data_IF_357781011792
#
_entry.id   IF_357781011792
#
_cell.length_a   1.000
_cell.length_b   1.000
_cell.length_c   1.000
_cell.angle_alpha   90.00
_cell.angle_beta   90.00
_cell.angle_gamma   90.00
#
_symmetry.space_group_name_H-M   'P 1'
#
loop_
_entity.id
_entity.type
_entity.pdbx_description
1 polymer ?
#
# COMPACT_ATOMS: atom_id res chain seq x y z
N UNK A 1 -4.80 20.33 2.44
CA UNK A 1 -3.19 19.99 2.40
C UNK A 1 -2.25 21.20 2.42
N UNK A 2 -1.97 21.95 1.13
CA UNK A 2 -1.21 22.68 0.98
C UNK A 2 -1.47 23.81 1.81
N UNK A 3 -2.33 24.17 2.12
CA UNK A 3 -3.38 25.85 2.86
C UNK A 3 -2.62 24.88 4.54
N UNK A 4 -2.64 23.86 4.76
CA UNK A 4 -1.99 22.77 6.13
C UNK A 4 -0.71 23.02 6.20
N UNK A 5 0.12 23.43 5.60
CA UNK A 5 1.34 23.56 4.96
C UNK A 5 2.60 22.38 4.91
N UNK A 6 2.01 20.80 4.56
CA UNK A 6 1.82 19.77 4.38
C UNK A 6 2.73 19.89 2.94
N UNK A 7 3.71 18.72 3.07
CA UNK A 7 4.31 18.65 1.91
C UNK A 7 4.26 17.14 1.33
N UNK A 8 4.57 16.80 0.16
CA UNK A 8 4.78 15.60 -0.10
C UNK A 8 6.04 14.44 0.59
N UNK A 9 5.44 13.43 1.08
CA UNK A 9 6.57 12.54 2.29
C UNK A 9 5.85 13.01 3.40
N UNK A 10 5.23 13.87 4.05
CA UNK A 10 4.86 13.98 5.33
C UNK A 10 3.29 12.75 5.52
N UNK A 11 3.54 12.12 6.88
CA UNK A 11 2.36 11.00 6.52
C UNK A 11 1.16 11.71 6.95
N UNK A 12 0.46 12.90 7.06
CA UNK A 12 -0.31 13.52 7.38
C UNK A 12 -0.84 13.72 5.93
N UNK A 13 0.14 14.03 4.90
CA UNK A 13 -0.27 14.03 3.54
C UNK A 13 -0.33 12.51 2.51
N UNK A 14 0.39 11.95 2.94
CA UNK A 14 0.67 10.44 2.12
C UNK A 14 -0.62 9.77 2.79
N UNK A 15 -1.41 9.88 3.74
CA UNK A 15 -2.41 8.88 4.10
C UNK A 15 -3.76 9.26 3.23
N UNK A 16 -3.63 10.12 2.62
CA UNK A 16 -4.44 10.72 1.65
C UNK A 16 -4.60 10.14 0.03
N UNK A 17 -2.84 9.94 -0.10
CA UNK A 17 -2.29 9.31 -1.28
C UNK A 17 -3.16 8.04 -1.56
N UNK A 18 -3.30 7.98 -2.97
CA UNK A 18 -4.42 6.65 -3.65
C UNK A 18 -3.98 5.11 -2.81
N UNK A 19 -2.46 5.02 -3.11
CA UNK A 19 -1.77 4.19 -2.43
C UNK A 19 -1.94 3.81 -1.11
N UNK A 20 -1.78 4.15 0.23
CA UNK A 20 -2.20 4.47 1.35
C UNK A 20 -4.07 4.22 1.78
N UNK A 21 -4.61 5.25 1.50
CA UNK A 21 -6.20 5.32 1.35
C UNK A 21 -6.85 4.29 0.99
N UNK A 22 -6.54 3.75 -0.16
CA UNK A 22 -7.30 3.31 -1.17
C UNK A 22 -6.92 1.76 -1.44
N UNK A 23 -5.30 1.66 -1.87
CA UNK A 23 -5.04 0.31 -2.47
C UNK A 23 -4.54 -0.58 -1.21
N UNK A 24 -3.74 0.03 -0.03
CA UNK A 24 -3.83 -0.85 1.23
C UNK A 24 -4.84 -1.64 1.76
N UNK A 25 -5.81 -0.61 2.15
CA UNK A 25 -7.28 -1.27 2.85
C UNK A 25 -7.63 -2.33 1.85
N UNK A 26 -7.74 -1.74 0.75
CA UNK A 26 -8.73 -2.81 -0.28
C UNK A 26 -7.62 -3.93 -0.29
N UNK A 27 -6.47 -4.18 -0.63
CA UNK A 27 -6.12 -5.37 -0.37
C UNK A 27 -5.63 -5.82 0.69
N UNK A 28 -5.87 -5.59 2.07
CA UNK A 28 -6.20 -6.17 3.14
C UNK A 28 -7.38 -6.87 3.40
N UNK A 29 -8.15 -5.78 2.72
CA UNK A 29 -9.89 -6.04 2.91
C UNK A 29 -10.14 -7.68 2.14
N UNK A 30 -9.43 -7.87 0.96
CA UNK A 30 -9.45 -9.26 -0.27
C UNK A 30 -8.92 -10.13 0.71
N UNK A 31 -7.71 -9.58 1.41
CA UNK A 31 -7.07 -10.92 2.30
C UNK A 31 -7.55 -11.57 3.56
N UNK A 32 -8.14 -10.39 4.52
CA UNK A 32 -8.59 -10.90 5.77
C UNK A 32 -10.13 -11.29 5.58
N UNK A 33 -11.17 -10.92 4.40
CA UNK A 33 -12.21 -10.91 4.10
C UNK A 33 -13.38 -10.15 5.46
N UNK A 34 -12.48 -8.83 5.39
CA UNK A 34 -12.57 -7.60 6.61
C UNK A 34 -12.58 -6.28 5.60
N UNK A 35 -13.86 -5.23 5.75
CA UNK A 35 -13.66 -4.04 5.38
C UNK A 35 -12.76 -3.70 6.39
N UNK A 36 -12.59 -2.22 5.95
CA UNK A 36 -11.45 -0.80 6.89
C UNK A 36 -12.36 -0.86 8.34
N UNK A 37 -13.52 -1.40 8.42
CA UNK A 37 -14.42 -1.17 10.02
C UNK A 37 -14.59 -2.44 10.24
N UNK A 38 -13.42 -3.80 10.19
CA UNK A 38 -14.25 -4.85 10.60
C UNK A 38 -14.69 -6.16 9.96
N UNK A 39 -15.73 -5.15 9.69
CA UNK A 39 -17.22 -6.08 9.34
C UNK A 39 -16.91 -6.68 8.04
N UNK A 40 -16.86 -8.28 8.21
CA UNK A 40 -17.27 -8.76 6.98
C UNK A 40 -17.42 -8.11 6.07
N UNK A 41 -17.05 -8.52 4.68
CA UNK A 41 -17.50 -8.40 3.19
C UNK A 41 -18.50 -8.92 2.92
N UNK A 42 -19.40 -8.53 2.61
CA UNK A 42 -20.39 -9.09 1.72
C UNK A 42 -20.67 -9.31 0.21
N UNK A 43 -20.82 -10.75 -0.19
CA UNK A 43 -20.53 -11.30 -1.58
C UNK A 43 -19.66 -12.97 -1.17
N UNK A 44 -19.88 -13.38 -2.74
CA UNK A 44 -19.29 -14.92 -3.09
C UNK A 44 -18.27 -14.32 -4.13
N UNK A 45 -16.93 -15.03 -4.10
CA UNK A 45 -16.12 -14.94 -5.34
C UNK A 45 -16.90 -16.30 -6.06
N UNK A 46 -16.58 -16.20 -7.22
CA UNK A 46 -17.81 -16.81 -8.14
C UNK A 46 -17.19 -17.60 -9.38
N UNK A 47 -15.54 -17.55 -9.95
CA UNK A 47 -14.98 -17.73 -11.17
C UNK A 47 -14.40 -18.71 -10.98
N UNK A 48 -13.51 -19.23 -9.92
CA UNK A 48 -13.10 -20.74 -9.79
C UNK A 48 -13.89 -20.94 -8.47
N UNK A 49 -13.92 -21.35 -7.71
CA UNK A 49 -14.51 -22.07 -6.57
C UNK A 49 -15.12 -20.76 -5.67
N UNK A 50 -16.42 -21.02 -5.30
CA UNK A 50 -17.67 -20.56 -4.88
C UNK A 50 -17.66 -20.70 -3.29
N UNK A 51 -17.08 -18.82 -2.60
CA UNK A 51 -16.69 -18.75 -1.19
C UNK A 51 -17.01 -17.65 -0.73
N UNK A 52 -16.97 -17.43 0.30
CA UNK A 52 -17.40 -16.18 0.98
C UNK A 52 -16.21 -15.20 0.52
N UNK A 53 -16.65 -13.81 0.09
CA UNK A 53 -15.32 -12.91 0.35
C UNK A 53 -14.75 -12.68 1.81
N UNK A 54 -16.12 -13.15 2.98
CA UNK A 54 -15.56 -12.82 4.10
C UNK A 54 -14.36 -13.65 4.81
N UNK A 55 -14.04 -15.50 4.12
CA UNK A 55 -13.31 -15.97 4.68
C UNK A 55 -11.90 -15.56 4.30
N UNK A 56 -11.30 -14.59 3.21
CA UNK A 56 -10.61 -13.87 2.91
C UNK A 56 -9.15 -14.86 1.94
N UNK A 57 -8.33 -15.30 2.09
CA UNK A 57 -6.95 -15.72 1.36
C UNK A 57 -5.98 -15.78 2.29
N UNK A 58 -5.36 -16.92 2.54
CA UNK A 58 -4.13 -17.75 3.33
C UNK A 58 -2.98 -17.08 2.59
N UNK A 59 -3.04 -15.49 2.08
CA UNK A 59 -2.10 -14.81 1.77
C UNK A 59 -1.36 -13.91 2.31
N UNK A 60 -0.28 -13.06 2.01
CA UNK A 60 0.27 -12.18 2.34
C UNK A 60 0.64 -11.04 0.74
N UNK A 61 0.51 -9.47 1.81
CA UNK A 61 1.09 -8.50 0.91
C UNK A 61 1.48 -7.68 1.62
N UNK A 62 2.59 -7.28 0.50
CA UNK A 62 4.19 -6.01 0.89
C UNK A 62 4.41 -5.31 0.56
N UNK A 63 4.15 -3.88 0.92
CA UNK A 63 4.14 -3.08 0.13
C UNK A 63 5.80 -1.88 0.10
N UNK A 64 6.25 -1.61 -1.16
CA UNK A 64 7.35 -1.12 -1.24
C UNK A 64 7.29 0.37 -1.76
N UNK A 65 8.28 1.39 -0.88
CA UNK A 65 8.30 2.94 -1.39
C UNK A 65 9.47 2.58 -2.54
N UNK A 66 9.22 2.90 -4.19
CA UNK A 66 10.07 2.88 -4.58
C UNK A 66 10.56 4.68 -4.79
N UNK A 67 11.72 4.67 -5.29
CA UNK A 67 12.71 6.03 -5.31
C UNK A 67 13.37 5.84 -6.66
N UNK A 68 13.55 6.86 -6.98
CA UNK A 68 14.06 7.26 -8.02
C UNK A 68 15.28 8.00 -7.71
N UNK A 69 16.88 7.58 -7.82
CA UNK A 69 18.26 7.95 -7.41
C UNK A 69 19.26 8.58 -8.45
N UNK A 70 19.73 9.83 -8.79
CA UNK A 70 20.23 10.71 -9.34
C UNK A 70 21.64 9.66 -9.57
N UNK A 71 22.19 9.75 -10.57
CA UNK A 71 23.23 8.92 -11.14
C UNK A 71 24.45 9.78 -10.49
N UNK A 72 24.72 10.83 -10.69
CA UNK A 72 25.73 11.61 -9.62
C UNK A 72 25.81 11.42 -8.25
N UNK A 73 24.86 11.71 -7.81
CA UNK A 73 24.49 11.31 -6.21
C UNK A 73 24.85 9.82 -6.11
N UNK A 74 24.81 8.83 -6.41
CA UNK A 74 25.48 7.53 -6.48
C UNK A 74 26.57 7.29 -6.99
N UNK A 75 27.37 8.16 -7.44
CA UNK A 75 28.58 7.59 -8.17
C UNK A 75 29.38 8.57 -7.47
N UNK A 76 29.01 9.73 -6.87
CA UNK A 76 29.88 10.52 -5.85
C UNK A 76 29.82 9.86 -4.28
N UNK A 77 29.24 8.41 -3.87
CA UNK A 77 28.67 7.54 -3.04
C UNK A 77 28.09 8.10 -1.81
N UNK A 78 26.98 9.68 -1.97
CA UNK A 78 26.21 10.05 -1.66
C UNK A 78 24.79 9.56 -0.93
N UNK A 79 24.65 8.54 -2.10
CA UNK A 79 23.57 7.70 -2.51
C UNK A 79 23.51 5.99 -3.03
N UNK A 80 25.16 5.94 -2.62
CA UNK A 80 25.11 4.51 -2.75
C UNK A 80 23.95 3.29 -1.84
N UNK A 81 24.21 3.71 -0.80
CA UNK A 81 23.30 2.88 0.03
C UNK A 81 22.02 2.78 0.15
N UNK A 82 21.80 3.78 -0.72
CA UNK A 82 20.04 3.11 -0.86
C UNK A 82 20.20 2.04 -2.42
N UNK A 83 21.05 1.98 -3.08
CA UNK A 83 20.92 0.79 -4.00
C UNK A 83 22.14 -0.03 -3.45
N UNK A 84 22.13 -0.39 -2.51
CA UNK A 84 23.40 -1.32 -1.91
C UNK A 84 22.45 -2.56 -2.04
N UNK A 85 23.45 -3.76 -2.01
CA UNK A 85 22.69 -5.09 -2.14
C UNK A 85 21.95 -4.93 0.05
#
# INVERSE_FOLDING_TARGET
LREQGLRPGDPDWEKWGICDYITKPRVQAAITGKTPNEQPIKGNYRFTDEFPMSDGFEENAEFFTLTYEAEKSVSHNLAFVRIAP
#
